data_IF_782608758277
#
_entry.id   IF_782608758277
#
_cell.length_a   1.000
_cell.length_b   1.000
_cell.length_c   1.000
_cell.angle_alpha   90.00
_cell.angle_beta   90.00
_cell.angle_gamma   90.00
#
_symmetry.space_group_name_H-M   'P 1'
#
loop_
_entity.id
_entity.type
_entity.pdbx_description
1 polymer ?
#
# COMPACT_ATOMS: atom_id res chain seq x y z
N UNK A 1 22.97 -18.96 -2.29
CA UNK A 1 22.40 -17.62 -2.96
C UNK A 1 21.29 -17.75 -4.30
N UNK A 2 20.03 -17.65 -4.01
CA UNK A 2 19.23 -17.65 -5.19
C UNK A 2 19.45 -17.18 -6.25
N UNK A 3 19.71 -17.03 -7.40
CA UNK A 3 20.49 -17.05 -8.33
C UNK A 3 19.32 -15.89 -9.05
N UNK A 4 19.90 -14.23 -8.76
CA UNK A 4 18.89 -13.48 -9.08
C UNK A 4 18.83 -12.92 -10.57
N UNK A 5 19.51 -13.33 -11.08
CA UNK A 5 20.11 -12.65 -12.67
C UNK A 5 19.04 -13.14 -13.64
N UNK A 6 18.15 -14.80 -13.16
CA UNK A 6 17.38 -15.09 -14.51
C UNK A 6 16.31 -14.22 -14.32
N UNK A 7 15.37 -13.56 -13.98
CA UNK A 7 13.90 -12.75 -13.67
C UNK A 7 14.28 -11.53 -13.82
N UNK A 8 15.77 -10.87 -13.85
CA UNK A 8 15.50 -9.01 -14.68
C UNK A 8 15.24 -9.06 -15.79
N UNK A 9 14.95 -7.73 -16.31
CA UNK A 9 14.86 -6.93 -17.56
C UNK A 9 16.28 -6.45 -17.41
N UNK A 10 16.66 -6.09 -18.79
CA UNK A 10 18.05 -5.55 -19.29
C UNK A 10 18.26 -4.19 -18.42
N UNK A 11 16.98 -3.56 -18.15
CA UNK A 11 16.94 -2.19 -17.56
C UNK A 11 16.99 -2.45 -16.32
N UNK A 12 16.31 -3.55 -15.60
CA UNK A 12 16.61 -3.63 -14.37
C UNK A 12 18.36 -4.26 -13.31
N UNK A 13 18.27 -4.69 -14.61
CA UNK A 13 20.24 -5.27 -14.51
C UNK A 13 21.02 -4.04 -14.45
N UNK A 14 20.95 -3.18 -15.63
CA UNK A 14 21.89 -2.12 -15.64
C UNK A 14 21.90 -1.16 -14.41
N UNK A 15 20.36 -0.71 -13.92
CA UNK A 15 19.56 -0.03 -12.76
C UNK A 15 20.61 -0.68 -11.52
N UNK A 16 20.83 -2.07 -11.26
CA UNK A 16 21.41 -2.81 -9.93
C UNK A 16 22.93 -2.74 -10.63
N UNK A 17 23.42 -2.49 -11.61
CA UNK A 17 24.78 -2.34 -12.31
C UNK A 17 25.59 -0.74 -11.68
N UNK A 18 24.81 -0.17 -12.14
CA UNK A 18 24.94 1.26 -12.07
C UNK A 18 25.35 1.82 -10.58
N UNK A 19 24.51 1.00 -9.44
CA UNK A 19 24.75 1.37 -7.77
C UNK A 19 26.28 1.36 -7.73
N UNK A 20 27.36 0.80 -8.39
CA UNK A 20 28.85 0.83 -8.03
C UNK A 20 29.62 2.06 -8.26
N UNK A 21 29.06 2.76 -9.15
CA UNK A 21 30.03 4.41 -8.86
C UNK A 21 29.19 5.91 -8.95
N UNK A 22 28.02 5.99 -7.91
CA UNK A 22 27.78 7.19 -7.73
C UNK A 22 27.24 7.27 -6.02
N UNK A 23 28.26 6.75 -5.57
CA UNK A 23 27.75 6.51 -3.86
C UNK A 23 28.79 8.08 -3.37
N UNK A 24 29.19 8.80 -4.55
CA UNK A 24 29.53 10.36 -3.73
C UNK A 24 28.77 11.42 -4.53
N UNK A 25 27.90 12.15 -2.71
CA UNK A 25 27.96 13.35 -2.77
C UNK A 25 26.07 13.72 -3.05
N UNK A 26 25.55 12.54 -2.39
CA UNK A 26 24.41 13.51 -1.93
C UNK A 26 24.49 14.50 -1.26
N UNK A 27 24.01 15.87 -1.00
CA UNK A 27 24.23 16.90 -0.03
C UNK A 27 23.08 16.53 0.79
N UNK A 28 23.85 16.49 2.49
CA UNK A 28 23.53 16.40 3.55
C UNK A 28 23.06 17.48 3.84
N UNK A 29 21.81 17.95 4.01
CA UNK A 29 20.88 18.77 4.50
C UNK A 29 20.42 19.54 4.27
N UNK A 30 19.66 19.54 3.04
CA UNK A 30 18.72 20.19 2.84
C UNK A 30 17.14 19.50 2.96
N UNK A 31 17.23 19.83 4.45
CA UNK A 31 15.53 19.77 4.58
C UNK A 31 14.13 20.45 3.85
N UNK A 32 13.81 19.77 3.74
CA UNK A 32 12.79 20.28 2.64
C UNK A 32 11.77 21.48 2.98
N UNK A 33 12.10 22.66 2.34
CA UNK A 33 10.67 23.32 3.24
C UNK A 33 9.83 23.11 2.79
N UNK A 34 8.28 23.09 3.54
CA UNK A 34 7.16 22.96 3.40
C UNK A 34 6.82 23.09 2.03
N UNK A 35 6.91 21.76 1.45
CA UNK A 35 6.15 21.36 -0.23
C UNK A 35 5.07 21.92 -0.94
N UNK A 36 5.06 23.43 -1.09
CA UNK A 36 4.05 24.14 -1.67
C UNK A 36 3.48 22.59 -2.63
N UNK A 37 2.28 22.83 -2.75
CA UNK A 37 1.71 22.09 -3.42
C UNK A 37 0.90 23.03 -4.60
N UNK A 38 0.72 22.78 -5.83
CA UNK A 38 0.37 23.53 -6.50
C UNK A 38 -1.01 24.03 -6.86
N UNK A 39 -1.31 25.01 -7.54
CA UNK A 39 -2.24 25.85 -6.80
C UNK A 39 -3.86 25.31 -7.22
N UNK A 40 -4.77 24.73 -6.85
CA UNK A 40 -5.96 23.78 -6.83
C UNK A 40 -5.60 22.61 -6.73
N UNK A 41 -4.67 22.35 -5.71
CA UNK A 41 -4.20 20.62 -5.26
C UNK A 41 -5.07 20.30 -4.10
N UNK A 42 -5.87 18.93 -4.34
CA UNK A 42 -6.82 18.46 -3.26
C UNK A 42 -6.29 17.55 -2.64
N UNK A 43 -6.79 17.20 -1.56
CA UNK A 43 -7.22 15.78 -0.90
C UNK A 43 -8.22 15.17 -1.01
N UNK A 44 -8.68 14.41 -1.78
CA UNK A 44 -10.12 13.94 -2.18
C UNK A 44 -10.63 12.63 -0.90
N UNK A 45 -11.58 12.99 -0.62
CA UNK A 45 -12.24 12.08 0.95
C UNK A 45 -13.59 11.77 0.46
N UNK A 46 -14.17 10.83 0.80
CA UNK A 46 -15.43 10.05 0.33
C UNK A 46 -16.80 11.30 0.50
N UNK A 47 -16.54 12.41 1.70
CA UNK A 47 -17.61 13.52 1.81
C UNK A 47 -17.04 14.81 1.22
N UNK A 48 -16.03 15.15 0.96
CA UNK A 48 -15.56 16.35 0.51
C UNK A 48 -14.04 16.44 0.03
N UNK A 49 -13.67 17.59 -0.53
CA UNK A 49 -12.60 17.50 -1.18
C UNK A 49 -11.78 18.62 -0.06
N UNK A 50 -10.08 18.50 0.25
CA UNK A 50 -9.59 18.77 1.70
C UNK A 50 -8.56 20.03 0.75
N UNK A 51 -8.28 20.98 0.85
CA UNK A 51 -7.11 21.59 0.85
C UNK A 51 -5.69 20.69 1.34
N UNK A 52 -4.77 20.50 0.91
CA UNK A 52 -3.28 19.73 1.88
C UNK A 52 -3.33 20.25 2.72
N UNK A 53 -3.29 21.57 3.30
CA UNK A 53 -2.82 22.00 4.39
C UNK A 53 -3.38 21.58 5.45
N UNK A 54 -5.12 21.66 5.39
CA UNK A 54 -5.98 21.61 6.51
C UNK A 54 -5.79 20.18 6.89
N UNK A 55 -5.12 19.05 6.12
CA UNK A 55 -5.18 17.70 6.90
C UNK A 55 -3.13 17.45 7.48
N UNK A 56 -2.70 18.74 7.22
CA UNK A 56 -0.98 18.88 8.25
C UNK A 56 -1.29 18.97 9.55
N UNK A 57 -2.46 18.51 10.20
CA UNK A 57 -2.64 18.64 11.96
C UNK A 57 -2.35 16.87 12.32
N UNK A 58 -2.31 16.24 11.68
CA UNK A 58 -2.11 14.88 11.96
C UNK A 58 -1.68 14.00 11.07
N UNK A 59 -1.21 12.78 12.09
CA UNK A 59 -1.00 11.86 10.66
C UNK A 59 -2.04 11.18 9.18
N UNK A 60 -1.57 10.57 8.50
CA UNK A 60 -2.36 9.88 7.61
C UNK A 60 -1.78 8.64 7.61
N UNK A 61 -2.98 7.55 7.48
CA UNK A 61 -2.74 6.32 7.13
C UNK A 61 -3.14 5.83 6.15
N UNK A 62 -2.27 5.23 5.02
CA UNK A 62 -1.92 5.26 3.95
C UNK A 62 -2.85 3.93 3.46
N UNK A 63 -2.96 2.98 3.70
CA UNK A 63 -3.51 1.79 3.50
C UNK A 63 -3.87 0.82 4.79
N UNK A 64 -5.27 0.98 5.29
CA UNK A 64 -6.24 0.79 5.53
C UNK A 64 -7.72 -0.13 5.18
N UNK A 65 -8.20 -1.42 5.95
CA UNK A 65 -9.70 -1.65 5.73
C UNK A 65 -10.74 -1.56 6.10
N UNK A 66 -12.02 -0.77 5.87
CA UNK A 66 -12.97 -0.41 7.14
C UNK A 66 -14.36 -1.98 6.78
N UNK A 67 -14.27 -2.55 5.64
CA UNK A 67 -14.80 -2.93 5.33
C UNK A 67 -14.55 -4.13 3.71
N UNK A 68 -14.60 -5.93 3.64
CA UNK A 68 -14.22 -6.40 3.08
C UNK A 68 -15.20 -7.65 3.33
N UNK A 69 -15.47 -8.42 2.19
CA UNK A 69 -16.17 -9.26 2.22
C UNK A 69 -16.49 -10.47 3.33
N UNK A 70 -16.97 -11.44 3.94
CA UNK A 70 -17.24 -11.97 4.47
C UNK A 70 -16.56 -13.39 4.31
N UNK A 71 -16.10 -13.19 3.47
CA UNK A 71 -15.36 -14.60 2.47
C UNK A 71 -14.51 -14.15 2.21
N UNK A 72 -13.76 -13.32 2.38
CA UNK A 72 -12.49 -12.38 1.48
C UNK A 72 -11.37 -13.23 2.67
N UNK A 73 -11.19 -13.66 3.72
CA UNK A 73 -9.98 -13.82 4.27
C UNK A 73 -9.87 -15.42 3.82
N UNK A 74 -10.74 -16.16 3.57
CA UNK A 74 -11.34 -17.52 3.45
C UNK A 74 -10.48 -17.53 1.37
N UNK A 75 -10.96 -16.67 0.63
CA UNK A 75 -10.05 -16.88 -0.88
C UNK A 75 -8.63 -16.17 -0.59
N UNK A 76 -8.49 -15.04 0.09
CA UNK A 76 -6.85 -14.78 0.57
C UNK A 76 -6.12 -16.28 0.99
N UNK A 77 -6.46 -16.75 1.42
CA UNK A 77 -5.96 -17.99 2.21
C UNK A 77 -6.00 -18.96 1.29
N UNK A 78 -6.69 -19.12 0.07
CA UNK A 78 -7.03 -20.04 -0.91
C UNK A 78 -5.88 -19.53 -1.83
N UNK A 79 -5.92 -18.53 -2.55
CA UNK A 79 -4.72 -17.48 -3.10
C UNK A 79 -3.59 -17.99 -2.77
N UNK A 80 -3.13 -17.39 -1.44
CA UNK A 80 -2.06 -17.15 -0.91
C UNK A 80 -1.18 -19.11 -1.00
N UNK A 81 -1.99 -20.18 -0.86
CA UNK A 81 -1.58 -21.37 -0.46
C UNK A 81 -1.33 -22.07 -1.83
N UNK A 82 -1.82 -21.34 -2.93
CA UNK A 82 -1.83 -21.88 -4.04
C UNK A 82 -0.55 -21.97 -4.87
N UNK A 83 -0.17 -20.10 -4.90
CA UNK A 83 0.71 -19.35 -4.70
C UNK A 83 2.13 -19.90 -4.43
N UNK A 84 1.63 -20.08 -3.11
CA UNK A 84 3.09 -20.91 -2.77
C UNK A 84 3.48 -22.56 -2.93
N UNK A 85 2.30 -23.37 -3.29
CA UNK A 85 2.25 -24.59 -4.09
C UNK A 85 3.03 -24.00 -5.61
N UNK A 86 2.32 -22.83 -6.40
CA UNK A 86 2.89 -22.87 -7.88
C UNK A 86 4.59 -22.96 -7.82
N UNK A 87 4.80 -21.88 -6.29
CA UNK A 87 6.30 -21.72 -6.53
C UNK A 87 7.40 -22.82 -5.40
N UNK A 88 6.57 -23.75 -5.14
CA UNK A 88 7.46 -24.76 -4.83
C UNK A 88 8.18 -25.47 -5.02
N UNK A 89 9.42 -25.71 -5.38
CA UNK A 89 10.30 -26.48 -6.60
C UNK A 89 9.86 -27.59 -6.40
N UNK A 90 9.94 -28.79 -7.07
CA UNK A 90 9.77 -30.18 -7.33
C UNK A 90 10.55 -30.48 -6.75
N UNK A 91 10.49 -31.60 -5.97
CA UNK A 91 11.39 -31.93 -4.58
C UNK A 91 12.39 -32.98 -5.12
N UNK A 92 12.29 -33.01 -6.23
CA UNK A 92 13.65 -33.70 -6.96
C UNK A 92 15.21 -33.00 -6.98
N UNK A 93 15.12 -31.55 -6.75
CA UNK A 93 16.12 -30.79 -7.22
C UNK A 93 16.84 -30.70 -5.74
N UNK A 94 16.21 -30.99 -4.41
CA UNK A 94 17.00 -31.03 -3.21
C UNK A 94 17.83 -31.98 -2.32
N UNK A 95 19.01 -32.64 -3.00
CA UNK A 95 20.12 -33.25 -2.98
C UNK A 95 21.25 -32.62 -2.80
N UNK A 96 21.45 -31.86 -2.03
CA UNK A 96 22.72 -31.32 -1.36
C UNK A 96 22.45 -30.45 -0.26
N UNK A 97 22.96 -30.93 0.49
CA UNK A 97 22.00 -30.14 1.92
C UNK A 97 22.51 -29.10 2.43
N UNK A 98 21.73 -27.92 3.40
CA UNK A 98 22.18 -27.58 4.35
C UNK A 98 20.40 -27.34 4.91
N UNK A 99 20.43 -27.22 6.31
CA UNK A 99 19.08 -27.77 6.47
C UNK A 99 18.18 -26.19 6.52
N UNK A 100 16.90 -26.29 6.11
CA UNK A 100 16.44 -25.19 5.80
C UNK A 100 15.55 -24.41 7.22
N UNK A 101 16.08 -23.08 7.17
CA UNK A 101 15.85 -22.15 8.08
C UNK A 101 14.02 -22.19 8.21
N UNK A 102 13.38 -22.69 9.01
CA UNK A 102 12.05 -22.12 8.72
C UNK A 102 11.74 -20.45 8.54
N UNK A 103 11.56 -20.12 7.26
CA UNK A 103 10.91 -18.83 7.35
C UNK A 103 9.63 -18.12 8.30
N UNK A 104 10.12 -17.46 8.77
CA UNK A 104 9.31 -16.96 9.97
C UNK A 104 7.88 -16.58 9.18
N UNK A 105 6.46 -17.20 9.45
CA UNK A 105 5.26 -17.08 9.07
C UNK A 105 4.86 -15.82 9.08
N UNK A 106 4.49 -14.93 7.73
CA UNK A 106 4.13 -13.51 7.85
C UNK A 106 3.22 -13.64 8.92
N UNK A 107 2.59 -12.84 9.50
CA UNK A 107 1.85 -12.26 10.82
C UNK A 107 0.52 -11.92 10.18
N UNK A 108 -0.77 -13.36 10.22
CA UNK A 108 -1.93 -13.20 9.86
C UNK A 108 -2.30 -12.21 10.80
N UNK A 109 -2.73 -11.12 10.26
CA UNK A 109 -3.97 -10.07 10.53
C UNK A 109 -5.36 -10.93 10.50
N UNK A 110 -5.07 -12.14 10.80
CA UNK A 110 -6.97 -12.35 11.48
C UNK A 110 -6.98 -12.93 12.72
N UNK A 111 -8.30 -12.22 13.62
CA UNK A 111 -8.69 -13.09 14.60
C UNK A 111 -8.37 -14.44 14.18
N UNK A 112 -7.79 -14.97 14.49
CA UNK A 112 -8.13 -16.85 14.39
C UNK A 112 -7.92 -17.02 15.81
N UNK A 113 -9.32 -17.24 16.30
CA UNK A 113 -10.10 -17.63 17.07
C UNK A 113 -9.40 -19.11 17.08
N UNK A 114 -8.33 -19.31 18.04
CA UNK A 114 -7.85 -20.73 18.75
C UNK A 114 -8.76 -20.91 20.15
N UNK A 115 -9.65 -21.43 20.73
CA UNK A 115 -9.90 -21.58 21.68
C UNK A 115 -11.59 -22.40 22.16
N UNK A 116 -11.89 -23.67 22.07
CA UNK A 116 -12.91 -23.81 22.12
C UNK A 116 -13.43 -23.66 23.93
N UNK A 117 -14.48 -22.54 23.85
CA UNK A 117 -14.98 -21.91 25.10
C UNK A 117 -16.19 -21.17 24.57
N UNK A 118 -17.81 -21.22 24.75
CA UNK A 118 -19.03 -21.27 24.12
C UNK A 118 -19.38 -19.51 24.62
N UNK A 119 -17.68 -18.81 24.47
CA UNK A 119 -18.17 -17.49 24.08
C UNK A 119 -18.87 -16.76 23.08
N UNK A 120 -19.62 -15.58 23.01
CA UNK A 120 -20.50 -15.09 22.03
C UNK A 120 -18.93 -14.69 20.89
N UNK A 121 -19.72 -14.96 19.66
CA UNK A 121 -18.24 -14.65 18.25
C UNK A 121 -18.40 -12.81 18.89
N UNK A 122 -17.09 -12.77 18.68
CA UNK A 122 -16.49 -11.14 18.43
C UNK A 122 -17.60 -10.53 17.84
N UNK A 123 -18.04 -9.16 17.70
CA UNK A 123 -19.18 -8.54 17.17
C UNK A 123 -18.14 -8.23 15.36
N UNK A 124 -19.01 -8.49 14.29
CA UNK A 124 -18.45 -8.37 13.39
C UNK A 124 -18.26 -6.63 12.97
N UNK A 125 -17.49 -6.25 13.39
CA UNK A 125 -17.23 -4.80 12.96
C UNK A 125 -17.37 -4.07 11.75
N UNK A 126 -16.73 -4.86 10.46
CA UNK A 126 -16.33 -4.70 9.39
C UNK A 126 -17.79 -4.47 8.61
N UNK A 127 -18.98 -5.13 9.22
CA UNK A 127 -20.40 -5.37 8.87
C UNK A 127 -21.61 -4.39 9.61
N UNK A 128 -20.73 -3.47 10.55
CA UNK A 128 -21.74 -2.77 11.36
C UNK A 128 -20.95 -1.22 11.30
N UNK A 129 -21.85 -0.05 10.83
CA UNK A 129 -21.66 0.70 10.60
C UNK A 129 -20.87 1.47 12.11
N UNK A 130 -21.92 1.62 12.98
CA UNK A 130 -21.64 2.00 14.41
C UNK A 130 -20.70 1.66 15.21
N UNK A 131 -20.40 0.01 15.44
CA UNK A 131 -19.22 -0.16 15.51
C UNK A 131 -17.72 0.12 14.79
N UNK A 132 -17.79 0.38 13.43
CA UNK A 132 -16.76 0.90 12.76
C UNK A 132 -16.69 2.36 12.79
N UNK A 133 -18.04 2.87 13.07
CA UNK A 133 -17.69 4.28 13.47
C UNK A 133 -16.71 4.78 14.74
N UNK A 134 -17.41 3.89 15.91
CA UNK A 134 -16.57 4.46 16.97
C UNK A 134 -14.92 4.09 16.79
N UNK A 135 -14.73 2.66 16.34
CA UNK A 135 -13.25 2.39 16.10
C UNK A 135 -12.29 3.28 15.37
N UNK A 136 -13.03 3.88 14.61
CA UNK A 136 -12.47 4.90 13.69
C UNK A 136 -12.41 6.46 14.24
N UNK A 137 -12.90 7.14 15.29
CA UNK A 137 -13.07 7.82 16.10
C UNK A 137 -12.15 7.50 16.77
N UNK A 138 -11.78 6.65 17.66
CA UNK A 138 -10.40 6.40 18.74
C UNK A 138 -9.51 6.98 18.02
N UNK A 139 -9.42 6.49 16.74
CA UNK A 139 -7.53 7.15 16.01
C UNK A 139 -7.53 8.65 16.38
N UNK A 140 -8.61 9.82 16.18
CA UNK A 140 -8.30 11.09 16.52
C UNK A 140 -7.46 11.20 17.96
N UNK A 141 -7.43 10.46 18.67
CA UNK A 141 -7.00 10.57 20.17
C UNK A 141 -5.44 10.02 20.23
N UNK A 142 -4.86 9.52 19.03
CA UNK A 142 -3.79 9.13 18.50
C UNK A 142 -3.21 9.92 17.58
N UNK A 143 -3.79 11.27 17.12
CA UNK A 143 -3.17 12.15 16.35
C UNK A 143 -3.32 11.71 14.70
N UNK A 144 -4.60 10.93 14.36
CA UNK A 144 -4.48 10.25 12.73
C UNK A 144 -5.73 11.73 12.35
N UNK A 145 -5.67 12.20 11.15
CA UNK A 145 -6.14 13.48 10.95
C UNK A 145 -7.08 12.71 9.49
N UNK A 146 -6.20 11.71 8.87
CA UNK A 146 -6.67 10.63 7.57
C UNK A 146 -6.24 9.40 7.44
N UNK A 147 -7.54 8.99 6.97
CA UNK A 147 -7.12 7.13 7.00
C UNK A 147 -7.60 6.88 5.14
N UNK A 148 -6.78 6.48 4.72
CA UNK A 148 -7.01 5.84 3.52
C UNK A 148 -7.72 4.16 3.26
N UNK A 149 -9.12 4.17 2.77
CA UNK A 149 -9.51 3.01 2.73
C UNK A 149 -9.43 2.25 1.72
N UNK A 150 -8.57 0.66 1.47
CA UNK A 150 -7.66 0.13 0.39
C UNK A 150 -8.81 -0.76 -0.06
N UNK A 151 -9.83 -0.16 0.37
CA UNK A 151 -10.89 -1.48 -0.17
C UNK A 151 -11.78 -1.20 -1.69
N UNK A 152 -11.89 -2.54 -2.35
CA UNK A 152 -12.67 -2.31 -3.60
C UNK A 152 -14.15 -3.11 -3.55
N UNK A 153 -14.91 -2.84 -4.64
CA UNK A 153 -16.22 -4.05 -4.58
C UNK A 153 -15.74 -5.39 -4.86
N UNK A 154 -14.65 -5.61 -5.40
CA UNK A 154 -14.56 -7.03 -5.21
C UNK A 154 -13.56 -7.44 -4.64
N UNK A 155 -13.35 -6.65 -3.05
CA UNK A 155 -13.05 -6.94 -2.06
C UNK A 155 -14.21 -6.90 -0.75
N UNK A 156 -15.76 -6.55 -1.56
CA UNK A 156 -16.96 -6.23 -1.03
C UNK A 156 -17.25 -5.30 -0.43
N UNK A 157 -16.04 -4.30 -0.82
CA UNK A 157 -17.06 -2.58 -0.35
C UNK A 157 -17.78 -2.30 -0.89
N UNK A 158 -18.85 -1.40 0.38
CA UNK A 158 -19.69 -0.25 -0.43
C UNK A 158 -19.23 0.95 0.15
N UNK A 159 -19.47 1.83 -0.86
CA UNK A 159 -18.78 3.47 -0.75
C UNK A 159 -20.00 4.10 0.52
N UNK A 160 -21.01 3.26 0.28
CA UNK A 160 -21.83 4.20 1.12
C UNK A 160 -22.04 3.40 2.98
N UNK A 161 -21.04 2.44 2.81
CA UNK A 161 -20.76 2.09 4.15
C UNK A 161 -19.22 3.08 4.80
N UNK A 162 -18.68 3.05 3.83
CA UNK A 162 -17.55 4.17 4.38
C UNK A 162 -17.63 6.09 4.30
N UNK A 163 -18.80 5.91 3.72
CA UNK A 163 -19.07 7.32 3.92
C UNK A 163 -20.31 7.57 5.38
N UNK A 164 -20.76 6.81 5.49
CA UNK A 164 -21.19 6.53 6.58
C UNK A 164 -20.52 6.63 7.85
N UNK A 165 -19.38 5.77 8.02
CA UNK A 165 -18.39 5.60 8.60
C UNK A 165 -17.47 7.25 8.79
N UNK A 166 -16.90 7.46 7.62
CA UNK A 166 -16.32 8.89 7.58
C UNK A 166 -17.88 10.15 8.46
N UNK A 167 -18.49 9.87 8.47
CA UNK A 167 -19.94 11.07 8.91
C UNK A 167 -20.51 10.99 10.24
N UNK A 168 -20.15 9.64 11.22
CA UNK A 168 -20.03 9.41 12.14
C UNK A 168 -18.58 9.49 13.14
N UNK A 169 -17.73 9.25 12.54
CA UNK A 169 -16.75 9.40 13.54
C UNK A 169 -15.93 10.43 12.89
N UNK A 170 -16.41 11.64 12.16
CA UNK A 170 -15.73 12.69 11.85
C UNK A 170 -14.29 12.94 11.25
N UNK A 171 -13.98 11.36 11.33
CA UNK A 171 -12.34 11.10 10.55
C UNK A 171 -12.56 11.22 8.88
N UNK A 172 -11.83 12.12 8.30
CA UNK A 172 -11.65 12.38 6.52
C UNK A 172 -11.28 10.82 6.49
N UNK A 173 -11.74 10.13 5.98
CA UNK A 173 -11.45 8.86 4.83
C UNK A 173 -11.33 9.47 3.40
N UNK A 174 -10.41 9.07 2.60
CA UNK A 174 -10.10 8.52 1.48
C UNK A 174 -10.60 7.31 0.91
N UNK A 175 -11.34 7.19 -0.67
CA UNK A 175 -11.55 6.17 -0.92
C UNK A 175 -10.66 5.70 -1.89
N UNK A 176 -9.86 4.08 -1.73
CA UNK A 176 -9.19 3.63 -2.70
C UNK A 176 -10.43 3.24 -3.97
N UNK A 177 -9.78 2.57 -4.93
CA UNK A 177 -10.58 2.16 -5.95
C UNK A 177 -9.44 1.05 -7.22
N UNK A 178 -10.39 0.44 -8.00
CA UNK A 178 -9.71 -0.63 -8.90
C UNK A 178 -10.37 -1.69 -9.07
N UNK A 179 -9.53 -2.50 -9.20
CA UNK A 179 -9.28 -4.17 -8.98
C UNK A 179 -8.49 -4.49 -7.91
N UNK A 180 -8.56 -5.55 -7.51
CA UNK A 180 -7.03 -5.74 -6.62
C UNK A 180 -6.28 -6.73 -7.07
N UNK A 181 -6.47 -8.14 -7.34
CA UNK A 181 -5.45 -8.82 -8.02
C UNK A 181 -6.47 -9.77 -8.38
N UNK A 182 -5.91 -11.13 -9.54
CA UNK A 182 -6.54 -11.97 -10.50
C UNK A 182 -7.76 -12.63 -9.76
N UNK A 183 -7.05 -13.87 -8.27
CA UNK A 183 -8.29 -14.22 -7.49
C UNK A 183 -9.50 -13.51 -7.49
N UNK A 184 -9.68 -11.99 -6.86
CA UNK A 184 -10.85 -11.35 -6.84
C UNK A 184 -11.64 -10.52 -7.99
N UNK A 185 -10.70 -10.78 -9.21
CA UNK A 185 -11.58 -9.81 -10.16
C UNK A 185 -13.06 -10.08 -11.07
N UNK A 186 -13.76 -9.62 -11.04
CA UNK A 186 -14.84 -9.93 -11.45
C UNK A 186 -14.55 -11.20 -13.23
N UNK A 187 -15.51 -11.83 -12.92
CA UNK A 187 -15.13 -12.33 -14.54
C UNK A 187 -14.94 -11.79 -15.88
N UNK A 188 -15.31 -10.78 -15.72
CA UNK A 188 -15.21 -10.36 -17.19
C UNK A 188 -14.01 -9.17 -17.43
N UNK A 189 -12.94 -9.10 -16.43
CA UNK A 189 -11.65 -8.55 -16.63
C UNK A 189 -11.48 -9.67 -17.69
N UNK A 190 -11.37 -10.85 -17.65
CA UNK A 190 -10.44 -11.73 -18.22
C UNK A 190 -10.70 -11.32 -20.32
N UNK A 191 -12.08 -11.05 -19.97
CA UNK A 191 -12.43 -10.92 -21.55
C UNK A 191 -12.98 -8.96 -21.83
N UNK A 192 -12.43 -8.22 -20.70
CA UNK A 192 -12.37 -7.37 -21.18
C UNK A 192 -11.32 -6.58 -22.08
N UNK A 193 -11.40 -5.47 -22.60
CA UNK A 193 -10.08 -4.78 -23.66
C UNK A 193 -9.61 -3.78 -22.25
N UNK A 194 -8.37 -3.30 -22.58
CA UNK A 194 -7.79 -2.60 -21.49
C UNK A 194 -8.27 -1.15 -21.48
N UNK A 195 -8.88 -0.77 -22.94
CA UNK A 195 -9.82 0.54 -22.90
C UNK A 195 -10.67 0.27 -22.57
N UNK A 196 -11.67 -0.62 -21.98
CA UNK A 196 -12.98 -0.77 -21.64
C UNK A 196 -12.74 -0.89 -19.77
N UNK A 197 -11.59 -1.49 -19.96
CA UNK A 197 -11.37 -1.85 -18.15
C UNK A 197 -10.82 0.02 -17.83
N UNK A 198 -10.16 1.01 -18.68
CA UNK A 198 -10.08 2.01 -18.45
C UNK A 198 -11.26 2.87 -18.13
N UNK A 199 -11.93 2.87 -18.82
CA UNK A 199 -13.37 3.53 -19.07
C UNK A 199 -14.08 2.92 -17.68
N UNK A 200 -14.36 1.98 -17.14
CA UNK A 200 -15.07 1.45 -16.06
C UNK A 200 -14.28 1.91 -14.56
N UNK A 201 -12.48 2.35 -14.91
CA UNK A 201 -12.04 2.59 -13.34
C UNK A 201 -12.34 4.27 -13.58
N UNK A 202 -12.43 4.88 -14.89
CA UNK A 202 -12.85 6.11 -14.72
C UNK A 202 -13.70 6.66 -13.98
N UNK A 203 -15.27 5.47 -14.65
CA UNK A 203 -16.42 6.03 -14.11
C UNK A 203 -16.81 5.26 -12.41
N UNK A 204 -15.92 4.18 -12.18
CA UNK A 204 -15.65 4.02 -10.58
C UNK A 204 -14.91 5.54 -10.21
N UNK A 205 -13.97 6.19 -10.20
CA UNK A 205 -13.66 7.33 -9.71
C UNK A 205 -14.50 8.16 -9.23
N UNK A 206 -15.48 8.81 -10.17
CA UNK A 206 -16.43 9.46 -10.43
C UNK A 206 -17.73 9.30 -9.63
N UNK A 207 -18.11 7.57 -9.88
CA UNK A 207 -19.44 7.63 -8.80
C UNK A 207 -18.82 7.15 -7.53
N UNK A 208 -17.83 7.03 -6.96
CA UNK A 208 -17.39 6.46 -5.86
C UNK A 208 -16.85 7.27 -4.83
N UNK A 209 -16.70 8.76 -5.71
CA UNK A 209 -15.65 9.92 -5.31
C UNK A 209 -13.91 9.36 -4.48
N UNK A 210 -13.40 8.40 -5.64
CA UNK A 210 -12.27 8.19 -5.19
C UNK A 210 -10.88 9.00 -5.43
N UNK A 211 -10.13 8.74 -3.65
CA UNK A 211 -8.87 9.56 -3.71
C UNK A 211 -7.74 9.18 -4.18
N UNK A 212 -7.62 7.85 -4.50
CA UNK A 212 -6.44 6.62 -4.74
C UNK A 212 -7.21 5.75 -5.94
N UNK A 213 -6.28 5.46 -6.92
CA UNK A 213 -6.45 3.95 -7.30
C UNK A 213 -5.54 3.34 -6.36
N UNK A 214 -6.16 1.82 -5.65
CA UNK A 214 -5.62 0.91 -5.09
C UNK A 214 -6.53 0.75 -4.03
N UNK A 215 -6.24 -0.61 -3.35
CA UNK A 215 -4.75 -1.27 -3.47
C UNK A 215 -4.30 -2.15 -4.42
N UNK A 216 -4.12 -1.65 -5.23
CA UNK A 216 -3.94 -2.27 -6.86
C UNK A 216 -2.97 -3.92 -6.61
N UNK A 217 -3.63 -4.86 -7.07
CA UNK A 217 -2.69 -6.32 -6.23
C UNK A 217 -2.00 -7.00 -7.71
N UNK A 218 -0.55 -7.46 -7.26
CA UNK A 218 -0.29 -8.81 -7.86
C UNK A 218 0.19 -9.91 -6.97
N UNK A 219 0.80 -10.85 -7.53
CA UNK A 219 1.71 -11.76 -6.86
C UNK A 219 2.95 -11.70 -6.91
N UNK A 220 3.83 -12.72 -6.80
CA UNK A 220 5.08 -12.58 -6.75
C UNK A 220 5.27 -12.52 -8.68
N UNK A 221 4.46 -13.16 -9.21
CA UNK A 221 4.34 -13.21 -10.90
C UNK A 221 3.55 -12.66 -11.49
N UNK A 222 3.50 -11.74 -11.93
CA UNK A 222 2.91 -10.53 -12.66
C UNK A 222 1.46 -11.40 -13.40
N UNK A 223 0.48 -11.65 -13.74
CA UNK A 223 -0.36 -12.09 -14.50
C UNK A 223 -0.47 -11.79 -15.63
N UNK A 224 -1.57 -12.36 -16.96
CA UNK A 224 -1.63 -11.48 -18.15
C UNK A 224 -3.05 -10.39 -17.67
N UNK A 225 -3.78 -10.61 -16.96
CA UNK A 225 -4.99 -10.07 -17.18
C UNK A 225 -4.60 -8.88 -15.81
N UNK A 226 -3.50 -9.30 -14.21
CA UNK A 226 -2.89 -8.44 -13.77
C UNK A 226 -2.60 -7.43 -14.51
N UNK A 227 -1.41 -7.87 -15.75
CA UNK A 227 -0.45 -6.62 -16.31
C UNK A 227 -1.47 -5.45 -17.29
N UNK A 228 -2.73 -6.40 -17.40
CA UNK A 228 -3.53 -5.41 -18.43
C UNK A 228 -4.21 -4.75 -17.01
N UNK A 229 -4.52 -4.80 -15.99
CA UNK A 229 -5.14 -3.71 -15.20
C UNK A 229 -4.14 -2.97 -14.69
N UNK A 230 -2.81 -3.09 -14.49
CA UNK A 230 -2.38 -2.32 -13.70
C UNK A 230 -1.52 -1.19 -15.27
N UNK A 231 -1.68 -1.51 -16.66
CA UNK A 231 -1.77 -0.81 -17.98
C UNK A 231 -2.72 0.13 -17.64
N UNK A 232 -3.96 -0.51 -17.40
CA UNK A 232 -5.15 0.77 -17.52
C UNK A 232 -5.36 0.95 -16.04
N UNK A 233 -5.19 1.17 -15.15
CA UNK A 233 -4.96 1.95 -14.18
C UNK A 233 -3.97 2.94 -14.32
N UNK A 234 -2.82 3.18 -14.60
CA UNK A 234 -1.93 3.57 -15.02
C UNK A 234 -2.17 4.76 -16.80
N UNK A 235 -3.16 4.15 -17.78
CA UNK A 235 -4.20 5.14 -18.33
C UNK A 235 -4.80 6.14 -17.44
N UNK A 236 -5.61 5.10 -16.92
CA UNK A 236 -6.65 5.97 -15.58
C UNK A 236 -6.08 7.13 -14.86
N UNK A 237 -5.42 6.84 -14.39
CA UNK A 237 -4.34 7.69 -13.66
C UNK A 237 -3.99 9.32 -14.92
N UNK A 238 -3.25 8.79 -16.06
CA UNK A 238 -3.09 10.11 -16.72
C UNK A 238 -4.30 10.68 -17.31
N UNK A 239 -5.98 10.14 -16.80
CA UNK A 239 -6.68 11.06 -17.09
C UNK A 239 -7.64 11.51 -16.02
N UNK A 240 -7.16 11.32 -15.27
CA UNK A 240 -7.93 11.46 -13.36
C UNK A 240 -6.82 12.20 -13.01
N UNK A 241 -5.62 12.12 -12.86
CA UNK A 241 -4.70 12.61 -11.86
C UNK A 241 -4.67 11.77 -10.20
N UNK A 242 -5.26 10.84 -10.41
CA UNK A 242 -5.35 10.28 -9.39
C UNK A 242 -4.22 9.27 -8.60
N UNK A 243 -3.63 9.40 -7.38
CA UNK A 243 -2.39 8.67 -7.35
C UNK A 243 -2.30 7.25 -7.32
N UNK A 244 -1.52 6.15 -7.18
CA UNK A 244 -1.76 4.94 -7.16
C UNK A 244 -1.26 4.18 -6.05
N UNK A 245 -1.59 3.41 -5.60
CA UNK A 245 -0.79 2.21 -4.04
C UNK A 245 -1.09 1.27 -4.54
N UNK A 246 -0.24 -0.29 -4.44
CA UNK A 246 -0.24 -1.30 -4.94
C UNK A 246 -0.15 -2.12 -3.66
N UNK A 247 -0.79 -3.45 -4.22
CA UNK A 247 0.29 -4.69 -3.32
C UNK A 247 0.81 -5.63 -4.00
N UNK A 248 1.39 -6.01 -3.14
CA UNK A 248 2.67 -6.59 -3.83
C UNK A 248 2.84 -7.95 -3.31
N UNK A 249 2.85 -8.84 -3.65
CA UNK A 249 2.88 -10.49 -3.39
C UNK A 249 4.09 -10.37 -2.39
N UNK A 250 3.93 -11.59 -1.68
CA UNK A 250 5.44 -12.52 -0.78
C UNK A 250 6.22 -13.28 -1.52
N UNK A 251 7.29 -12.91 -1.54
CA UNK A 251 8.09 -11.34 -0.59
C UNK A 251 8.20 -10.83 -1.50
N UNK A 252 7.49 -9.86 -3.03
CA UNK A 252 7.65 -8.89 -3.00
C UNK A 252 8.48 -8.61 -4.46
N UNK A 253 8.56 -10.10 -4.93
CA UNK A 253 9.33 -9.71 -6.02
C UNK A 253 8.61 -9.27 -7.55
N UNK A 254 7.67 -8.73 -7.23
CA UNK A 254 6.90 -7.92 -8.70
C UNK A 254 7.12 -6.62 -8.33
N UNK A 255 7.75 -6.11 -7.19
CA UNK A 255 7.65 -4.85 -6.93
C UNK A 255 8.19 -4.03 -8.03
N UNK A 256 9.26 -3.95 -8.41
CA UNK A 256 10.03 -3.33 -9.40
C UNK A 256 9.06 -3.25 -11.30
N UNK A 257 8.81 -4.74 -11.18
CA UNK A 257 7.63 -5.29 -12.83
C UNK A 257 6.29 -4.09 -12.16
N UNK A 258 5.92 -4.12 -11.27
CA UNK A 258 4.54 -2.99 -11.00
C UNK A 258 5.13 -1.54 -11.55
N UNK A 259 6.27 -1.49 -11.29
CA UNK A 259 6.52 0.19 -11.10
C UNK A 259 6.82 0.36 -12.74
N UNK A 260 7.56 -0.29 -12.80
CA UNK A 260 7.71 -0.22 -15.05
C UNK A 260 6.96 -0.28 -15.76
N UNK A 261 5.82 -1.18 -15.27
CA UNK A 261 4.04 -1.36 -16.03
C UNK A 261 3.28 -0.29 -15.66
N UNK A 262 3.71 0.70 -14.86
CA UNK A 262 2.88 1.47 -14.42
C UNK A 262 3.50 2.75 -15.33
N UNK A 263 4.99 3.12 -15.59
CA UNK A 263 5.74 4.06 -15.91
C UNK A 263 5.31 3.76 -18.01
N UNK A 264 5.94 3.06 -17.96
CA UNK A 264 5.58 2.93 -19.15
C UNK A 264 3.66 2.93 -19.53
N UNK A 265 2.84 2.83 -19.19
CA UNK A 265 1.34 3.39 -19.18
C UNK A 265 1.45 5.10 -19.12
N UNK A 266 2.25 5.84 -18.58
CA UNK A 266 2.80 6.95 -18.80
C UNK A 266 2.76 7.68 -17.23
N UNK A 267 2.68 6.61 -16.22
CA UNK A 267 2.81 7.37 -14.88
C UNK A 267 3.82 7.51 -14.58
N UNK A 268 4.26 8.82 -13.43
CA UNK A 268 4.92 9.16 -12.68
C UNK A 268 5.38 8.15 -11.58
N UNK A 269 6.44 7.97 -11.55
CA UNK A 269 6.91 7.13 -10.03
C UNK A 269 6.20 7.99 -8.54
N UNK A 270 6.81 9.01 -8.63
CA UNK A 270 6.30 10.16 -7.03
C UNK A 270 4.47 9.63 -7.33
N UNK A 271 4.26 9.33 -8.04
CA UNK A 271 2.55 8.83 -7.83
C UNK A 271 1.89 7.89 -7.70
N UNK A 272 3.33 6.88 -7.22
CA UNK A 272 3.25 5.88 -6.95
C UNK A 272 3.27 5.25 -5.35
N UNK A 273 2.81 4.46 -5.01
CA UNK A 273 2.99 3.70 -3.52
C UNK A 273 3.45 2.75 -4.31
N UNK A 274 4.47 1.68 -4.17
CA UNK A 274 4.04 0.16 -3.76
C UNK A 274 4.18 -0.26 -2.64
N UNK A 275 3.39 -1.16 -2.31
CA UNK A 275 3.33 -1.46 -0.82
C UNK A 275 3.65 -3.27 -0.61
N UNK A 276 3.37 -3.27 0.68
CA UNK A 276 3.80 -4.58 1.44
C UNK A 276 4.95 -5.06 1.58
N UNK A 277 5.97 -3.55 1.23
CA UNK A 277 7.43 -3.94 1.00
C UNK A 277 7.94 -4.10 2.60
N UNK A 278 7.47 -3.85 3.39
CA UNK A 278 7.64 -4.60 4.20
C UNK A 278 7.83 -6.57 4.77
N UNK A 279 7.35 -7.01 3.77
CA UNK A 279 7.50 -8.26 3.55
C UNK A 279 8.79 -8.72 2.43
N UNK A 280 9.47 -8.05 1.92
CA UNK A 280 10.54 -8.16 0.95
C UNK A 280 11.74 -8.14 2.52
N UNK A 281 12.33 -9.12 2.64
CA UNK A 281 13.73 -9.13 3.57
C UNK A 281 14.54 -9.18 2.16
N UNK A 282 15.37 -8.08 2.27
CA UNK A 282 16.23 -7.68 1.61
C UNK A 282 17.04 -6.77 3.11
N UNK A 283 18.08 -7.14 2.87
CA UNK A 283 19.25 -6.68 4.69
C UNK A 283 19.98 -5.20 3.66
N UNK A 284 20.19 -5.21 2.20
CA UNK A 284 20.73 -4.27 1.48
C UNK A 284 20.09 -3.02 1.22
N UNK A 285 18.42 -3.22 1.43
CA UNK A 285 17.34 -2.68 0.94
C UNK A 285 17.52 -2.71 -0.72
N UNK A 286 17.88 -3.09 -1.76
CA UNK A 286 18.44 -2.66 -2.80
C UNK A 286 17.23 -2.88 -3.52
N UNK A 287 16.13 -3.17 -3.37
CA UNK A 287 14.71 -2.50 -4.36
C UNK A 287 14.20 -1.58 -3.84
N UNK A 288 14.51 -1.29 -2.93
CA UNK A 288 13.60 -0.34 -1.90
C UNK A 288 14.28 0.77 -2.57
N UNK A 289 15.90 1.07 -2.14
CA UNK A 289 15.96 2.12 -3.09
C UNK A 289 16.16 2.08 -4.99
N UNK A 290 15.91 1.19 -5.35
CA UNK A 290 15.30 1.55 -6.80
C UNK A 290 14.55 2.19 -7.47
N UNK A 291 13.22 1.56 -6.22
CA UNK A 291 12.20 2.45 -6.49
C UNK A 291 12.23 4.03 -5.83
N UNK A 292 12.88 4.38 -4.70
CA UNK A 292 12.98 5.48 -4.31
C UNK A 292 13.92 6.39 -5.07
N UNK A 293 14.86 6.03 -6.05
CA UNK A 293 15.85 6.71 -6.98
C UNK A 293 14.88 7.20 -8.39
N UNK A 294 13.94 6.10 -8.50
CA UNK A 294 12.57 6.33 -9.34
C UNK A 294 11.52 7.38 -9.13
N UNK A 295 11.76 7.62 -7.76
CA UNK A 295 11.10 8.97 -6.98
C UNK A 295 9.57 7.73 -6.53
N UNK A 296 9.24 7.21 -6.53
CA UNK A 296 8.25 6.04 -6.26
C UNK A 296 7.95 6.18 -4.48
N UNK A 297 6.99 5.68 -3.94
CA UNK A 297 7.41 5.17 -2.51
C UNK A 297 7.05 3.92 -2.01
N UNK A 298 7.68 3.72 -0.85
CA UNK A 298 8.12 3.00 -0.19
C UNK A 298 6.56 2.35 1.16
N UNK A 299 5.82 1.36 0.63
CA UNK A 299 4.53 1.60 1.74
C UNK A 299 5.19 -0.20 3.00
N UNK A 300 5.46 0.44 3.85
CA UNK A 300 5.59 -0.50 5.49
C UNK A 300 4.05 -0.23 5.66
N UNK A 301 3.25 -1.12 5.87
CA UNK A 301 1.85 -1.12 5.69
C UNK A 301 1.61 -2.55 6.98
N UNK A 302 2.64 -2.81 7.20
CA UNK A 302 2.20 -4.14 8.25
C UNK A 302 2.59 -3.85 10.03
N UNK A 303 2.47 -2.66 10.37
CA UNK A 303 3.56 -1.56 11.82
C UNK A 303 2.73 -2.19 12.91
N UNK A 304 3.15 -2.67 13.42
CA UNK A 304 2.40 -1.62 15.02
C UNK A 304 2.06 -3.89 15.79
N UNK A 305 3.08 -5.17 14.91
CA UNK A 305 2.70 -6.14 14.99
C UNK A 305 4.04 -6.58 15.20
N UNK A 306 4.27 -8.47 15.37
CA UNK A 306 5.34 -9.10 15.43
C UNK A 306 6.33 -8.86 14.10
N UNK A 307 6.07 -8.54 13.32
CA UNK A 307 7.27 -8.28 12.21
C UNK A 307 8.18 -6.52 12.28
N UNK A 308 7.42 -5.98 13.45
CA UNK A 308 8.51 -4.79 13.41
C UNK A 308 9.44 -4.88 13.92
N UNK A 309 10.14 -5.70 14.82
CA UNK A 309 11.55 -6.22 14.65
C UNK A 309 12.36 -6.65 13.73
N UNK A 310 11.62 -7.06 12.40
CA UNK A 310 12.67 -7.11 11.71
C UNK A 310 12.88 -5.82 10.30
N UNK A 311 11.32 -5.06 9.71
CA UNK A 311 11.44 -4.29 9.26
C UNK A 311 11.78 -3.04 9.98
N UNK A 312 12.00 -2.51 11.01
CA UNK A 312 12.78 -1.12 11.73
C UNK A 312 14.10 -1.22 10.97
N UNK A 313 15.34 -2.23 10.92
CA UNK A 313 17.06 -2.94 10.82
C UNK A 313 16.45 -1.46 8.91
N UNK A 314 15.38 -2.24 8.04
CA UNK A 314 15.46 -1.65 6.76
C UNK A 314 14.96 -0.55 6.67
N UNK A 315 14.08 -0.22 7.61
CA UNK A 315 13.60 1.09 7.14
C UNK A 315 14.80 2.50 8.16
N UNK A 316 15.61 2.27 8.93
CA UNK A 316 16.40 2.82 9.47
C UNK A 316 18.02 3.03 8.21
N UNK A 317 17.74 2.11 8.02
CA UNK A 317 19.00 1.70 6.69
C UNK A 317 18.50 2.34 5.44
N UNK A 318 17.26 3.12 5.15
CA UNK A 318 16.60 3.83 4.49
C UNK A 318 16.67 5.14 4.60
N UNK A 319 16.26 5.57 5.85
CA UNK A 319 16.48 6.88 6.89
C UNK A 319 17.80 7.45 6.30
N UNK A 320 18.76 6.75 7.28
CA UNK A 320 20.47 7.09 7.24
C UNK A 320 20.86 7.37 5.86
N UNK A 321 20.25 6.52 4.79
CA UNK A 321 20.36 6.29 3.30
C UNK A 321 19.91 7.91 2.63
N UNK A 322 19.17 8.90 3.39
CA UNK A 322 18.71 9.83 3.10
C UNK A 322 16.86 9.44 2.44
N UNK A 323 16.15 8.45 2.22
CA UNK A 323 15.24 8.75 1.92
C UNK A 323 13.70 8.27 2.62
N UNK A 324 13.87 9.21 3.57
CA UNK A 324 13.19 9.57 4.27
C UNK A 324 11.63 9.82 3.68
N UNK A 325 12.12 10.47 2.64
CA UNK A 325 10.70 11.51 1.27
C UNK A 325 9.98 10.23 0.75
N UNK A 326 10.44 9.11 1.04
CA UNK A 326 9.72 7.89 0.18
C UNK A 326 9.12 6.89 0.93
N UNK A 327 9.40 7.35 1.98
CA UNK A 327 8.49 6.14 3.33
C UNK A 327 6.98 6.52 3.39
N UNK A 328 6.45 5.57 3.52
CA UNK A 328 4.87 5.92 4.03
C UNK A 328 4.52 4.38 5.46
N UNK A 329 3.83 5.08 5.87
CA UNK A 329 3.09 3.40 7.17
C UNK A 329 1.88 3.73 7.19
N UNK A 330 1.81 2.43 7.35
CA UNK A 330 -0.06 1.82 8.25
C UNK A 330 0.36 0.92 8.27
N UNK A 331 -1.17 0.09 8.92
CA UNK A 331 -0.93 -1.08 9.34
C UNK A 331 -2.05 -2.59 8.74
N UNK A 332 -2.36 -2.08 7.56
CA UNK A 332 -2.84 -2.72 6.63
C UNK A 332 -4.08 -3.56 7.61
N UNK A 333 -4.64 -2.44 8.18
CA UNK A 333 -5.39 -3.98 9.20
C UNK A 333 -7.20 -3.21 9.09
N UNK A 334 -7.85 -3.93 10.07
CA UNK A 334 -9.57 -3.98 9.82
C UNK A 334 -10.00 -3.39 11.16
N UNK A 335 -9.05 -3.12 11.89
CA UNK A 335 -9.30 -2.31 13.18
C UNK A 335 -8.01 -2.31 13.87
N UNK A 336 -8.30 -1.59 15.30
CA UNK A 336 -6.70 -0.93 15.63
C UNK A 336 -5.56 -0.06 15.13
N UNK A 337 -6.31 0.57 13.93
CA UNK A 337 -5.62 1.45 13.39
C UNK A 337 -4.91 2.06 13.88
N UNK A 338 -5.00 2.84 15.20
CA UNK A 338 -3.61 3.68 15.80
C UNK A 338 -2.51 2.89 16.25
N UNK A 339 -2.34 1.43 15.48
CA UNK A 339 -1.49 0.74 16.52
C UNK A 339 -0.12 1.58 15.87
N UNK A 340 -0.30 1.99 14.47
CA UNK A 340 1.17 2.48 13.59
C UNK A 340 1.55 3.63 14.53
N UNK A 341 0.94 3.95 15.29
CA UNK A 341 1.25 5.41 15.67
C UNK A 341 1.65 5.16 17.34
N UNK A 342 0.78 4.59 17.88
CA UNK A 342 1.07 4.22 19.23
C UNK A 342 2.15 2.77 19.79
N UNK A 343 2.24 2.07 18.76
CA UNK A 343 2.72 0.99 18.97
C UNK A 343 3.90 1.01 18.52
N UNK A 344 4.08 1.31 17.41
CA UNK A 344 5.05 1.02 16.17
C UNK A 344 5.90 2.06 16.03
N UNK A 345 5.45 3.37 16.22
CA UNK A 345 6.25 4.79 16.14
C UNK A 345 7.21 5.01 17.45
N UNK A 346 7.05 4.40 18.63
CA UNK A 346 7.52 4.44 19.68
C UNK A 346 8.96 3.50 19.58
N UNK A 347 8.71 2.29 19.02
CA UNK A 347 9.87 1.20 18.64
C UNK A 347 10.88 2.15 17.60
N UNK A 348 10.28 2.97 16.90
CA UNK A 348 11.01 3.19 15.56
C UNK A 348 11.92 4.87 16.12
N UNK A 349 11.02 5.52 16.93
CA UNK A 349 11.90 6.47 17.80
C UNK A 349 12.95 5.64 18.74
N UNK A 350 12.68 4.81 19.16
CA UNK A 350 13.37 3.87 19.93
C UNK A 350 14.71 3.68 19.14
N UNK A 351 14.73 3.17 17.91
CA UNK A 351 15.87 2.60 16.77
C UNK A 351 16.64 3.93 16.25
N UNK A 352 16.13 5.31 16.51
CA UNK A 352 16.94 6.51 16.17
C UNK A 352 16.31 7.31 14.98
N UNK A 353 14.95 7.19 15.06
CA UNK A 353 14.01 7.98 14.13
C UNK A 353 13.97 9.38 14.82
N UNK A 354 14.26 10.61 14.39
CA UNK A 354 13.76 11.63 14.98
C UNK A 354 12.66 12.08 14.69
N UNK A 355 11.86 13.22 15.45
CA UNK A 355 10.38 13.28 15.49
C UNK A 355 10.14 14.15 13.98
N UNK A 356 10.93 14.53 13.27
CA UNK A 356 11.16 15.61 12.19
C UNK A 356 10.86 14.21 11.27
N UNK A 357 11.58 13.36 10.66
CA UNK A 357 11.86 12.27 10.00
C UNK A 357 10.76 11.45 10.12
N UNK A 358 10.18 11.40 11.93
CA UNK A 358 8.42 10.76 11.58
C UNK A 358 7.33 11.37 11.10
N UNK A 359 7.58 13.21 11.39
CA UNK A 359 6.35 13.85 10.81
C UNK A 359 6.25 14.08 9.41
N UNK A 360 7.32 13.72 8.35
CA UNK A 360 8.15 13.44 6.92
C UNK A 360 7.03 12.37 6.75
N UNK A 361 7.33 11.44 7.26
CA UNK A 361 6.81 9.87 6.67
C UNK A 361 5.58 9.81 7.25
N UNK A 362 4.86 10.75 8.20
CA UNK A 362 3.68 10.15 8.61
C UNK A 362 2.57 11.28 8.40
N UNK A 363 2.85 12.71 7.82
CA UNK A 363 2.17 13.59 7.58
C UNK A 363 2.68 14.08 6.58
N UNK A 364 3.67 15.02 6.07
CA UNK A 364 3.82 15.57 4.74
C UNK A 364 3.48 14.30 3.27
N UNK A 365 4.68 13.56 3.58
CA UNK A 365 4.62 12.34 2.40
C UNK A 365 3.34 12.39 1.97
N UNK A 366 2.42 11.59 2.69
CA UNK A 366 0.65 10.91 2.44
C UNK A 366 -0.11 12.24 1.73
N UNK A 367 0.13 13.26 2.46
CA UNK A 367 -0.27 14.88 1.74
C UNK A 367 0.02 14.73 0.74
N UNK A 368 1.48 14.72 -0.10
CA UNK A 368 2.00 15.40 -0.76
C UNK A 368 1.77 13.87 -2.43
N UNK A 369 1.32 12.93 -1.81
CA UNK A 369 1.10 11.50 -2.29
C UNK A 369 -0.76 12.02 -2.73
N UNK A 370 -1.44 11.63 -1.90
CA UNK A 370 -2.80 12.02 -1.92
C UNK A 370 -2.99 13.55 -2.66
N UNK A 371 -2.23 14.64 -2.64
CA UNK A 371 -2.64 15.94 -3.23
C UNK A 371 -2.59 15.86 -4.77
N UNK A 372 -3.30 15.93 -5.38
CA UNK A 372 -3.75 16.19 -6.73
C UNK A 372 -4.60 17.54 -7.70
N UNK A 373 -4.30 17.67 -8.63
CA UNK A 373 -5.09 19.06 -9.13
C UNK A 373 -5.95 18.48 -9.92
N UNK A 374 -7.32 18.15 -9.83
CA UNK A 374 -8.60 17.23 -10.39
C UNK A 374 -8.45 17.93 -12.07
N UNK A 375 -8.35 16.69 -12.84
CA UNK A 375 -8.37 16.68 -14.32
C UNK A 375 -10.17 17.11 -14.96
N UNK A 376 -11.04 16.68 -13.91
CA UNK A 376 -12.89 16.73 -13.79
C UNK A 376 -12.97 17.00 -12.41
N UNK A 377 -14.29 17.98 -13.11
CA UNK A 377 -14.70 18.23 -11.48
C UNK A 377 -15.92 17.25 -10.28
N UNK A 378 -15.55 17.15 -9.68
CA UNK A 378 -16.49 16.35 -8.57
C UNK A 378 -18.37 16.32 -9.02
N UNK A 379 -18.54 15.20 -9.82
CA UNK A 379 -20.00 15.27 -9.71
C UNK A 379 -20.64 15.78 -8.52
N UNK A 380 -21.88 16.64 -8.65
CA UNK A 380 -22.91 17.09 -7.20
C UNK A 380 -23.76 15.83 -7.31
#
# INVERSE_FOLDING_TARGET
MPNLSQHLTRRQALEILGIGAAAAALPRGAFAQDAAFPKGAIIRTVLKDYAPEELAGGATLFHEHMQLATDFNAKFGAATAAARAANAMPAAAARGGAPAVAGAGGNRGGAGNRGGGGGTPPPDIMHNVDLMSEEVAKTKSAGIACIVDGGHPDMGRDINFIRQVSMKSGVPIVAGGGFYSQPFYPKEISTMSEGDIVKALIKQADDDTLGVFGEIGSWDEITADERKVFRAVGKAHVETSLPIFTHTGIPGKSALEQLDILEDAGVNPNRVIIGHLGNLVDANVYVHRAICRRGGFIGFDRLGGNGDAQQIPMMMTLIEAGYADHLMFSSDASSGYSKTITVFLPKLKAAGATDEVIHRITVDNPRRFLAFVPKRSRKK
#
